data_IF_786119045917
#
_entry.id   IF_786119045917
#
_cell.length_a   1.000
_cell.length_b   1.000
_cell.length_c   1.000
_cell.angle_alpha   90.00
_cell.angle_beta   90.00
_cell.angle_gamma   90.00
#
_symmetry.space_group_name_H-M   'P 1'
#
loop_
_entity.id
_entity.type
_entity.pdbx_description
1 polymer ?
#
# COMPACT_ATOMS: atom_id res chain seq x y z
N UNK A 1 10.78 28.21 -20.45
CA UNK A 1 9.72 29.65 -20.90
C UNK A 1 10.23 30.43 -20.10
N UNK A 2 11.21 31.39 -20.64
CA UNK A 2 11.61 32.36 -19.72
C UNK A 2 10.47 33.44 -19.78
N UNK A 3 10.14 33.46 -18.58
CA UNK A 3 8.80 34.96 -18.67
C UNK A 3 9.45 36.12 -17.79
N UNK A 4 9.82 37.01 -18.88
CA UNK A 4 10.66 38.07 -19.50
C UNK A 4 10.66 39.46 -18.50
N UNK A 5 10.12 38.62 -17.20
CA UNK A 5 9.42 40.18 -16.09
C UNK A 5 9.96 38.96 -14.16
N UNK A 6 10.51 37.97 -14.42
CA UNK A 6 10.63 37.46 -13.15
C UNK A 6 12.33 37.98 -12.33
N UNK A 7 12.08 38.73 -11.32
CA UNK A 7 13.52 39.07 -11.21
C UNK A 7 14.63 38.15 -10.63
N UNK A 8 14.32 36.70 -10.34
CA UNK A 8 14.32 35.66 -9.58
C UNK A 8 15.35 35.01 -11.06
N UNK A 9 14.40 34.85 -12.11
CA UNK A 9 14.75 34.16 -13.62
C UNK A 9 16.47 34.81 -13.88
N UNK A 10 15.96 36.47 -14.10
CA UNK A 10 17.42 37.01 -14.43
C UNK A 10 18.66 37.03 -13.33
N UNK A 11 18.62 36.48 -11.87
CA UNK A 11 19.61 36.35 -11.49
C UNK A 11 19.93 35.00 -11.24
N UNK A 12 19.33 33.72 -11.59
CA UNK A 12 19.15 32.44 -11.87
C UNK A 12 20.16 32.31 -13.46
N UNK A 13 19.67 33.22 -14.20
CA UNK A 13 20.52 33.22 -15.58
C UNK A 13 21.97 33.89 -15.89
N UNK A 14 22.04 34.80 -15.06
CA UNK A 14 23.08 35.57 -15.05
C UNK A 14 23.97 35.20 -14.23
N UNK A 15 25.25 35.03 -13.97
CA UNK A 15 26.24 35.11 -13.37
C UNK A 15 26.83 37.27 -12.95
N UNK A 16 25.37 37.52 -11.86
CA UNK A 16 25.71 38.98 -12.08
C UNK A 16 26.89 39.44 -10.80
N UNK A 17 27.51 40.12 -10.87
CA UNK A 17 28.24 40.18 -9.84
C UNK A 17 27.77 41.22 -8.69
N UNK A 18 26.77 41.67 -9.25
CA UNK A 18 25.24 42.45 -7.92
C UNK A 18 24.94 41.65 -6.74
N UNK A 19 24.91 40.72 -7.18
CA UNK A 19 24.00 39.45 -6.93
C UNK A 19 25.34 38.76 -5.82
N UNK A 20 24.60 39.02 -4.06
CA UNK A 20 25.69 38.07 -3.10
C UNK A 20 25.50 36.85 -2.97
N UNK A 21 25.70 36.20 -4.35
CA UNK A 21 25.26 35.02 -4.28
C UNK A 21 26.40 34.05 -3.94
N UNK A 22 25.71 33.04 -3.00
CA UNK A 22 26.78 31.81 -1.74
C UNK A 22 26.70 30.80 -2.22
N UNK A 23 26.07 30.15 -3.11
CA UNK A 23 25.86 28.83 -3.66
C UNK A 23 24.92 28.79 -5.46
N UNK A 24 25.51 27.72 -6.18
CA UNK A 24 24.69 27.47 -7.17
C UNK A 24 25.30 26.34 -7.60
N UNK A 25 24.26 25.74 -8.15
CA UNK A 25 24.82 24.51 -8.94
C UNK A 25 23.34 24.34 -10.14
N UNK A 26 23.52 22.83 -11.13
CA UNK A 26 22.76 22.72 -11.61
C UNK A 26 21.29 23.06 -11.71
N UNK A 27 20.61 23.19 -10.15
CA UNK A 27 19.36 22.99 -10.64
C UNK A 27 19.18 24.21 -9.33
N UNK A 28 20.04 24.57 -8.29
CA UNK A 28 19.67 25.54 -7.36
C UNK A 28 20.68 26.41 -7.00
N UNK A 29 20.08 27.91 -6.76
CA UNK A 29 20.97 29.15 -6.58
C UNK A 29 20.34 29.77 -5.40
N UNK A 30 21.33 29.98 -4.76
CA UNK A 30 21.04 30.97 -3.13
C UNK A 30 22.37 32.21 -3.19
N UNK A 31 21.50 33.02 -2.93
CA UNK A 31 21.64 34.90 -2.58
C UNK A 31 21.41 35.70 -1.39
N UNK A 32 21.85 36.27 -0.89
CA UNK A 32 21.37 37.35 -0.12
C UNK A 32 20.04 38.33 -0.87
N UNK A 33 18.92 38.36 -0.11
CA UNK A 33 17.89 39.24 -0.33
C UNK A 33 18.54 40.67 -0.95
N UNK A 34 18.24 41.65 -1.88
CA UNK A 34 18.76 42.73 -1.43
C UNK A 34 18.57 43.72 -0.18
N UNK A 35 17.10 43.52 0.24
CA UNK A 35 17.07 44.05 1.74
C UNK A 35 17.11 42.49 3.04
N UNK A 36 17.65 42.27 3.36
CA UNK A 36 17.63 41.41 4.31
C UNK A 36 16.69 41.49 5.77
N UNK A 37 15.75 40.56 5.85
CA UNK A 37 15.30 40.86 7.45
C UNK A 37 15.97 40.62 8.47
N UNK A 38 16.69 40.04 8.06
CA UNK A 38 18.54 39.57 9.62
C UNK A 38 19.28 39.59 9.06
N UNK A 39 21.11 40.03 9.30
CA UNK A 39 21.95 39.68 9.01
C UNK A 39 22.14 38.58 8.92
N UNK A 40 22.63 37.23 7.49
CA UNK A 40 22.65 35.98 7.59
C UNK A 40 21.08 35.39 6.82
N UNK A 41 20.10 36.30 6.24
CA UNK A 41 18.89 35.62 5.69
C UNK A 41 19.90 35.84 4.13
N UNK A 42 19.54 34.46 3.80
CA UNK A 42 19.72 33.93 2.50
C UNK A 42 18.17 33.16 2.20
N UNK A 43 18.16 33.69 0.27
CA UNK A 43 17.17 33.20 -0.06
C UNK A 43 17.57 31.47 -0.93
N UNK A 44 16.92 30.49 -1.55
CA UNK A 44 17.09 29.37 -2.30
C UNK A 44 16.13 28.98 -2.95
N UNK A 45 16.45 29.29 -4.29
CA UNK A 45 15.76 29.21 -5.62
C UNK A 45 15.68 28.29 -6.79
N UNK A 46 15.10 27.32 -7.10
CA UNK A 46 15.03 26.17 -8.03
C UNK A 46 15.73 27.40 -9.45
N UNK A 47 16.34 26.29 -9.98
CA UNK A 47 16.47 27.42 -11.54
C UNK A 47 15.33 27.40 -12.39
N UNK A 48 14.67 26.39 -12.69
CA UNK A 48 13.38 26.53 -13.25
C UNK A 48 12.50 27.24 -12.48
N UNK A 49 12.03 28.67 -13.27
CA UNK A 49 10.90 29.15 -12.64
C UNK A 49 10.02 28.41 -12.30
N UNK A 50 9.09 28.39 -11.35
CA UNK A 50 7.86 28.01 -10.46
C UNK A 50 7.42 28.69 -10.03
N UNK A 51 6.29 29.10 -10.41
CA UNK A 51 5.47 29.82 -9.55
C UNK A 51 5.39 29.89 -7.70
N UNK A 52 4.68 29.24 -7.62
CA UNK A 52 4.67 28.21 -6.25
C UNK A 52 4.54 26.89 -5.84
N UNK A 53 4.93 26.53 -4.59
CA UNK A 53 4.82 24.60 -4.36
C UNK A 53 4.01 23.72 -5.02
N UNK A 54 3.21 23.95 -5.71
CA UNK A 54 1.97 23.18 -6.39
C UNK A 54 2.81 22.58 -7.39
N UNK A 55 3.59 23.57 -8.18
CA UNK A 55 3.98 23.68 -9.63
C UNK A 55 5.84 22.96 -9.44
N UNK A 56 5.99 22.63 -8.16
CA UNK A 56 7.14 21.78 -8.26
C UNK A 56 7.10 20.34 -8.54
N UNK A 57 8.26 19.80 -9.60
CA UNK A 57 8.30 18.12 -9.12
C UNK A 57 8.89 17.19 -8.33
N UNK A 58 8.74 16.41 -8.00
CA UNK A 58 9.56 15.39 -6.64
C UNK A 58 10.59 15.92 -6.50
N UNK A 59 11.61 15.30 -7.64
CA UNK A 59 12.80 15.76 -7.99
C UNK A 59 13.33 17.03 -8.07
N UNK A 60 12.76 18.46 -8.12
CA UNK A 60 13.46 19.25 -7.81
C UNK A 60 12.86 20.20 -6.47
N UNK A 61 11.85 19.69 -6.08
CA UNK A 61 11.46 19.92 -4.52
C UNK A 61 12.23 18.66 -3.80
N UNK A 62 13.53 17.52 -3.82
CA UNK A 62 14.33 17.06 -3.04
C UNK A 62 15.75 18.29 -3.58
N UNK A 63 16.06 18.48 -4.40
CA UNK A 63 16.86 19.19 -4.72
C UNK A 63 16.91 20.46 -4.47
N UNK A 64 16.17 21.17 -4.26
CA UNK A 64 15.74 22.39 -3.45
C UNK A 64 16.08 22.10 -1.91
N UNK A 65 15.20 21.13 -1.16
CA UNK A 65 14.96 20.83 0.01
C UNK A 65 16.75 20.41 0.10
N UNK A 66 17.50 19.67 -0.12
CA UNK A 66 18.80 19.47 -0.05
C UNK A 66 19.71 20.77 0.03
N UNK A 67 19.68 21.23 -1.10
CA UNK A 67 20.54 22.86 -1.01
C UNK A 67 19.95 23.50 0.31
N UNK A 68 18.60 23.54 0.65
CA UNK A 68 18.35 24.18 1.79
C UNK A 68 19.02 23.39 3.03
N UNK A 69 18.88 22.59 3.39
CA UNK A 69 19.55 21.56 4.11
C UNK A 69 20.98 22.31 4.57
N UNK A 70 22.01 21.88 3.43
CA UNK A 70 23.22 22.25 3.38
C UNK A 70 23.46 23.93 3.87
N UNK A 71 22.89 24.91 3.21
CA UNK A 71 23.11 26.39 3.27
C UNK A 71 22.42 26.75 5.07
N UNK A 72 21.74 25.49 5.53
CA UNK A 72 21.23 26.05 6.75
C UNK A 72 22.35 25.57 7.68
N UNK A 73 22.97 24.66 7.30
CA UNK A 73 24.81 24.49 8.22
C UNK A 73 25.34 25.35 8.04
N UNK A 74 25.59 25.54 6.67
CA UNK A 74 26.54 26.82 6.24
C UNK A 74 26.30 28.30 7.10
N UNK A 75 25.11 28.56 7.16
CA UNK A 75 24.58 29.60 8.01
C UNK A 75 24.97 29.62 9.35
N UNK A 76 24.74 28.45 9.91
CA UNK A 76 25.15 27.57 11.42
C UNK A 76 26.83 28.43 11.63
N UNK A 77 27.43 27.72 10.64
CA UNK A 77 28.95 27.63 10.90
C UNK A 77 29.55 29.11 10.77
N UNK A 78 28.99 29.66 9.67
CA UNK A 78 29.48 30.48 9.53
C UNK A 78 29.14 32.01 10.58
N UNK A 79 27.74 32.48 10.87
CA UNK A 79 27.50 33.03 11.66
C UNK A 79 26.92 33.01 13.41
N UNK A 80 26.75 31.58 13.40
CA UNK A 80 26.11 30.85 14.40
C UNK A 80 25.26 31.46 15.19
N UNK A 81 23.78 32.20 14.85
CA UNK A 81 22.72 31.86 15.07
C UNK A 81 22.43 31.35 16.02
N UNK A 82 21.33 31.64 17.06
CA UNK A 82 20.55 30.91 18.73
C UNK A 82 19.26 30.07 17.68
N UNK A 83 19.06 30.17 16.59
CA UNK A 83 18.03 29.89 15.67
C UNK A 83 17.88 29.71 14.64
N UNK A 84 17.03 29.48 13.72
CA UNK A 84 17.14 29.30 11.43
C UNK A 84 15.73 29.24 11.80
N UNK A 85 14.60 29.92 11.56
CA UNK A 85 13.72 29.82 10.33
C UNK A 85 13.85 29.56 9.24
N UNK A 86 13.02 28.78 8.79
CA UNK A 86 13.09 28.25 6.85
C UNK A 86 11.60 28.26 6.90
N UNK A 87 11.48 29.08 5.84
CA UNK A 87 9.88 30.23 5.29
C UNK A 87 9.83 29.40 4.07
N UNK A 88 8.83 29.40 3.76
CA UNK A 88 8.75 29.26 2.13
C UNK A 88 7.07 29.66 1.91
N UNK A 89 6.89 30.82 0.87
CA UNK A 89 4.95 31.32 1.08
C UNK A 89 5.05 30.96 -0.22
N UNK A 90 3.22 30.42 -0.76
CA UNK A 90 2.77 30.12 -1.54
C UNK A 90 1.46 31.29 -1.79
N UNK A 91 1.47 32.06 -2.50
CA UNK A 91 0.32 32.89 -2.86
C UNK A 91 0.73 34.05 -1.90
N UNK A 92 -0.02 35.46 -2.49
CA UNK A 92 0.02 36.96 -2.03
C UNK A 92 -0.59 36.67 -0.54
N UNK A 93 -1.81 35.92 -0.03
CA UNK A 93 -2.21 35.97 1.46
C UNK A 93 -1.09 35.09 2.51
N UNK A 94 -0.24 34.57 1.66
CA UNK A 94 0.60 33.74 2.36
C UNK A 94 2.18 34.75 2.15
N UNK A 95 2.00 35.79 2.19
CA UNK A 95 3.37 37.24 1.95
C UNK A 95 4.13 36.88 0.47
N UNK A 96 3.79 36.04 -0.27
CA UNK A 96 4.36 35.55 -1.24
C UNK A 96 4.33 36.88 -2.59
N UNK A 97 6.03 37.77 -1.87
CA UNK A 97 5.53 39.01 -2.96
C UNK A 97 6.22 38.66 -4.46
N UNK A 98 7.79 37.85 -4.69
CA UNK A 98 7.96 37.16 -5.84
C UNK A 98 7.52 35.69 -6.45
N UNK A 99 6.25 35.74 -7.16
CA UNK A 99 6.02 34.32 -8.24
C UNK A 99 7.27 33.75 -8.95
N UNK A 100 8.46 33.15 -7.81
CA UNK A 100 8.84 32.24 -8.27
C UNK A 100 9.17 31.38 -6.94
N UNK A 101 9.31 30.24 -6.66
CA UNK A 101 9.35 29.62 -5.11
C UNK A 101 10.85 29.46 -4.80
N UNK A 102 10.98 30.11 -3.53
CA UNK A 102 11.87 30.84 -2.67
C UNK A 102 11.69 30.38 -0.95
N UNK A 103 12.69 29.49 -1.06
CA UNK A 103 13.41 29.14 0.30
C UNK A 103 13.99 30.70 1.07
N UNK A 104 13.37 31.45 2.38
CA UNK A 104 14.21 31.96 2.84
C UNK A 104 15.00 31.20 4.41
N UNK A 105 15.76 31.51 4.06
CA UNK A 105 16.78 30.64 5.20
C UNK A 105 17.39 32.37 6.33
N UNK A 106 16.52 32.10 7.55
CA UNK A 106 16.65 33.59 8.61
C UNK A 106 16.82 33.04 10.08
N UNK A 107 17.76 33.92 9.75
CA UNK A 107 19.30 33.38 11.09
C UNK A 107 18.18 33.72 12.18
N UNK A 108 18.47 33.63 13.87
CA UNK A 108 17.11 34.53 14.94
C UNK A 108 18.20 34.49 15.82
N UNK A 109 18.08 35.38 16.61
CA UNK A 109 18.45 35.48 18.15
C UNK A 109 17.74 36.00 18.74
N UNK A 110 17.68 35.99 19.77
CA UNK A 110 16.51 35.77 21.09
C UNK A 110 15.68 37.32 21.22
N UNK A 111 16.73 38.97 20.63
CA UNK A 111 16.04 40.03 20.51
C UNK A 111 15.98 40.62 19.12
N UNK A 112 16.15 39.75 18.12
CA UNK A 112 16.12 40.06 16.68
C UNK A 112 14.71 40.54 16.08
N UNK A 113 14.80 41.51 15.36
CA UNK A 113 13.49 42.11 14.42
C UNK A 113 12.70 41.28 14.27
N UNK A 114 12.64 40.37 14.64
CA UNK A 114 11.41 39.36 13.80
C UNK A 114 10.69 38.88 14.66
N UNK A 115 9.44 39.46 14.58
CA UNK A 115 8.28 38.87 15.66
C UNK A 115 7.45 37.76 15.71
N UNK A 116 6.68 37.17 16.70
CA UNK A 116 5.93 36.35 16.79
C UNK A 116 5.65 35.33 15.28
N UNK A 117 5.83 34.44 15.26
CA UNK A 117 5.24 34.10 13.62
C UNK A 117 4.30 33.38 13.65
N UNK A 118 3.31 33.04 15.05
CA UNK A 118 2.64 32.45 15.56
C UNK A 118 1.57 33.04 16.21
N UNK A 119 0.11 32.93 16.15
CA UNK A 119 -1.07 33.36 16.76
C UNK A 119 -0.92 33.11 18.31
N UNK A 120 -1.30 33.23 19.24
CA UNK A 120 -1.22 33.47 20.69
C UNK A 120 -1.97 32.51 21.11
N UNK A 121 -3.08 32.49 20.56
CA UNK A 121 -4.36 31.51 20.72
C UNK A 121 -5.02 31.47 19.79
N UNK A 122 -5.72 30.31 19.52
CA UNK A 122 -7.08 29.93 18.24
C UNK A 122 -8.24 29.57 19.22
N UNK A 123 -9.69 29.68 18.41
CA UNK A 123 -10.56 29.41 19.40
C UNK A 123 -11.70 28.12 18.01
N UNK A 124 -11.08 27.31 17.23
CA UNK A 124 -11.60 26.31 16.44
C UNK A 124 -12.32 25.27 17.66
N UNK A 125 -13.77 25.27 16.86
CA UNK A 125 -14.21 23.91 17.57
C UNK A 125 -13.82 22.53 17.15
N UNK A 126 -14.32 21.37 18.04
CA UNK A 126 -13.27 19.98 17.53
C UNK A 126 -13.98 19.02 16.45
N UNK A 127 -14.94 19.89 16.49
CA UNK A 127 -15.92 19.65 15.04
C UNK A 127 -14.86 19.93 13.74
N UNK A 128 -14.97 21.71 13.77
CA UNK A 128 -14.22 21.94 12.49
C UNK A 128 -13.37 21.43 12.40
N UNK A 129 -11.84 21.27 13.60
CA UNK A 129 -11.23 20.45 13.46
C UNK A 129 -11.06 19.00 13.23
N UNK A 130 -12.01 18.70 13.09
CA UNK A 130 -12.04 16.88 13.01
C UNK A 130 -12.15 16.84 11.30
N UNK A 131 -13.61 18.26 10.58
CA UNK A 131 -13.79 18.27 9.34
C UNK A 131 -12.55 18.17 8.39
N UNK A 132 -11.56 19.71 8.88
CA UNK A 132 -10.64 19.84 8.76
C UNK A 132 -9.70 18.71 8.02
N UNK A 133 -9.00 17.93 9.17
CA UNK A 133 -8.00 16.63 9.08
C UNK A 133 -8.56 15.25 8.10
N UNK A 134 -10.00 15.08 8.28
CA UNK A 134 -10.41 14.42 7.74
C UNK A 134 -10.82 14.60 5.62
N UNK A 135 -11.24 15.77 5.77
CA UNK A 135 -10.47 16.70 4.59
C UNK A 135 -9.34 16.71 3.91
N UNK A 136 -8.56 16.66 4.47
CA UNK A 136 -6.75 16.74 4.35
C UNK A 136 -6.67 14.98 3.98
N UNK A 137 -6.78 14.26 4.76
CA UNK A 137 -6.31 12.80 4.91
C UNK A 137 -7.12 12.46 3.92
N UNK A 138 -8.64 12.60 3.43
CA UNK A 138 -9.17 12.30 2.47
C UNK A 138 -8.27 12.49 0.66
N UNK A 139 -8.13 14.04 0.84
CA UNK A 139 -6.92 14.20 -0.35
C UNK A 139 -6.19 13.63 -0.54
N UNK A 140 -4.92 13.58 0.71
CA UNK A 140 -3.90 12.88 0.82
C UNK A 140 -3.75 11.37 0.06
N UNK A 141 -5.23 10.34 0.34
CA UNK A 141 -5.20 9.02 0.02
C UNK A 141 -5.28 9.31 -1.83
N UNK A 142 -6.01 10.36 -1.78
CA UNK A 142 -6.65 10.68 -3.81
C UNK A 142 -5.66 10.89 -4.52
N UNK A 143 -4.70 11.75 -3.90
CA UNK A 143 -3.24 12.35 -4.52
C UNK A 143 -2.36 11.08 -4.50
N UNK A 144 -2.00 10.52 -3.87
CA UNK A 144 -1.05 9.26 -3.46
C UNK A 144 -1.23 7.81 -4.21
N UNK A 145 -2.39 8.23 -4.73
CA UNK A 145 -3.58 6.98 -5.42
C UNK A 145 -3.17 7.66 -7.18
N UNK A 146 -3.17 8.61 -7.02
CA UNK A 146 -3.14 8.86 -8.22
C UNK A 146 -1.55 9.30 -8.72
N UNK A 147 -0.62 9.03 -7.72
CA UNK A 147 0.79 9.50 -8.11
C UNK A 147 1.50 8.04 -7.94
N UNK A 148 1.38 7.00 -7.71
CA UNK A 148 2.10 5.77 -8.15
C UNK A 148 2.10 5.59 -9.15
N UNK A 149 3.61 5.22 -10.37
CA UNK A 149 3.16 5.19 -11.88
C UNK A 149 2.43 4.12 -12.31
N UNK A 150 1.26 3.74 -13.49
CA UNK A 150 0.37 2.91 -13.90
C UNK A 150 1.20 1.75 -13.49
N UNK A 151 1.12 0.54 -12.86
CA UNK A 151 1.17 -0.95 -12.53
C UNK A 151 2.17 -0.85 -14.19
N UNK A 152 3.20 -1.34 -14.79
CA UNK A 152 3.92 -1.75 -15.84
C UNK A 152 3.05 -3.07 -16.41
N UNK A 153 2.53 -3.25 -17.83
CA UNK A 153 2.35 -4.45 -18.15
C UNK A 153 2.84 -5.25 -17.99
N UNK A 154 4.13 -5.40 -18.18
CA UNK A 154 4.91 -6.27 -17.38
C UNK A 154 5.25 -7.16 -15.70
N UNK A 155 5.10 -5.88 -15.45
CA UNK A 155 4.86 -6.48 -13.48
C UNK A 155 3.43 -6.62 -13.22
N UNK A 156 2.72 -6.14 -14.15
CA UNK A 156 1.20 -7.04 -14.09
C UNK A 156 1.24 -8.44 -14.32
N UNK A 157 1.90 -8.75 -15.63
CA UNK A 157 1.97 -10.20 -16.20
C UNK A 157 2.71 -10.64 -15.36
N UNK A 158 4.04 -10.69 -14.69
CA UNK A 158 4.26 -11.03 -13.47
C UNK A 158 3.47 -11.32 -12.00
N UNK A 159 2.92 -11.00 -11.97
CA UNK A 159 1.86 -10.82 -10.63
C UNK A 159 0.88 -11.76 -10.65
N UNK A 160 0.43 -11.69 -12.46
CA UNK A 160 -0.75 -12.48 -12.86
C UNK A 160 -0.18 -14.33 -12.86
N UNK A 161 1.73 -14.42 -13.30
CA UNK A 161 2.40 -15.70 -13.26
C UNK A 161 2.18 -16.01 -11.77
N UNK A 162 2.65 -15.36 -11.45
CA UNK A 162 2.79 -15.91 -9.58
C UNK A 162 1.22 -16.56 -8.69
N UNK A 163 0.15 -15.42 -9.12
CA UNK A 163 -1.41 -15.93 -8.42
C UNK A 163 -1.31 -17.77 -9.29
N UNK A 164 -1.28 -17.77 -11.13
CA UNK A 164 -1.40 -18.70 -11.44
C UNK A 164 -0.60 -20.01 -11.00
N UNK A 165 0.41 -19.55 -10.70
CA UNK A 165 1.40 -20.48 -9.99
C UNK A 165 0.63 -21.33 -8.83
N UNK A 166 0.26 -20.30 -7.96
CA UNK A 166 -0.46 -20.98 -6.62
C UNK A 166 -1.63 -21.74 -6.81
N UNK A 167 -2.88 -21.03 -7.81
CA UNK A 167 -4.19 -21.80 -8.16
C UNK A 167 -3.63 -23.40 -8.98
N UNK A 168 -2.11 -23.33 -9.68
CA UNK A 168 -1.62 -24.52 -10.07
C UNK A 168 -1.48 -25.27 -9.33
N UNK A 169 -0.80 -24.89 -8.35
CA UNK A 169 -0.59 -25.99 -7.06
C UNK A 169 -1.34 -26.40 -6.27
N UNK A 170 -2.53 -25.51 -5.78
CA UNK A 170 -3.29 -25.73 -5.38
C UNK A 170 -4.33 -27.34 -6.33
N UNK A 171 -4.45 -26.74 -7.41
CA UNK A 171 -5.28 -27.84 -8.35
C UNK A 171 -4.70 -29.59 -8.27
N UNK A 172 -3.17 -29.45 -8.36
CA UNK A 172 -2.23 -30.24 -8.39
C UNK A 172 -2.37 -30.81 -6.97
N UNK A 173 -2.29 -30.20 -5.89
CA UNK A 173 -2.47 -30.52 -4.51
C UNK A 173 -3.90 -31.56 -4.09
N UNK A 174 -5.02 -30.86 -4.61
CA UNK A 174 -6.33 -31.35 -4.74
C UNK A 174 -6.44 -33.09 -5.24
N UNK A 175 -5.39 -33.10 -6.74
CA UNK A 175 -6.10 -33.97 -7.36
C UNK A 175 -4.60 -35.27 -6.72
N UNK A 176 -3.53 -34.94 -6.31
CA UNK A 176 -2.90 -35.77 -5.64
C UNK A 176 -3.36 -36.50 -4.07
N UNK A 177 -3.91 -35.77 -3.04
CA UNK A 177 -5.13 -35.91 -2.36
C UNK A 177 -5.74 -37.24 -2.59
N UNK A 178 -6.92 -37.12 -3.72
CA UNK A 178 -7.61 -38.20 -4.35
C UNK A 178 -6.62 -39.24 -4.22
N UNK A 179 -5.87 -39.03 -5.00
CA UNK A 179 -4.33 -40.21 -5.73
C UNK A 179 -4.20 -41.20 -4.66
N UNK A 180 -3.60 -40.57 -3.27
CA UNK A 180 -3.77 -40.81 -2.16
C UNK A 180 -4.08 -41.58 -1.15
N UNK A 181 -5.57 -41.04 -1.47
CA UNK A 181 -7.17 -41.86 -0.64
C UNK A 181 -7.07 -43.44 -1.82
N UNK A 182 -7.17 -43.38 -2.42
CA UNK A 182 -7.57 -44.75 -3.16
C UNK A 182 -7.05 -45.67 -2.78
N UNK A 183 -5.29 -45.97 -2.66
CA UNK A 183 -4.67 -46.82 -2.13
C UNK A 183 -5.02 -47.51 -0.93
N UNK A 184 -5.51 -45.79 -0.31
CA UNK A 184 -5.56 -46.50 1.04
C UNK A 184 -7.21 -47.11 1.55
N UNK A 185 -8.38 -46.35 0.53
CA UNK A 185 -9.62 -47.28 0.61
C UNK A 185 -9.53 -47.88 0.09
N UNK A 186 -8.80 -48.40 -0.94
CA UNK A 186 -8.82 -50.12 -1.44
C UNK A 186 -7.88 -51.09 -0.75
N UNK A 187 -7.19 -50.53 -0.01
CA UNK A 187 -6.76 -51.05 1.28
C UNK A 187 -7.25 -51.89 2.44
N UNK A 188 -7.94 -50.70 3.17
CA UNK A 188 -8.91 -50.62 3.73
C UNK A 188 -10.39 -51.45 3.93
N UNK A 189 -10.66 -51.19 2.95
CA UNK A 189 -12.01 -52.10 2.24
C UNK A 189 -11.80 -53.18 2.34
N UNK A 190 -10.79 -53.66 0.97
CA UNK A 190 -10.16 -54.80 0.76
C UNK A 190 -10.35 -55.73 1.89
N UNK A 191 -9.27 -55.38 2.76
CA UNK A 191 -9.03 -55.91 4.42
C UNK A 191 -10.07 -56.46 5.29
N UNK A 192 -11.20 -55.07 5.48
CA UNK A 192 -12.08 -55.64 5.99
C UNK A 192 -13.42 -56.46 5.48
N UNK A 193 -13.56 -56.63 4.22
CA UNK A 193 -14.49 -57.65 3.37
C UNK A 193 -13.78 -58.81 3.93
N UNK A 194 -12.19 -58.90 3.39
CA UNK A 194 -11.37 -60.56 3.48
C UNK A 194 -11.48 -61.14 5.14
N UNK A 195 -11.30 -59.97 6.20
CA UNK A 195 -11.27 -60.14 7.89
C UNK A 195 -12.39 -60.18 8.60
N UNK A 196 -13.55 -59.95 8.18
CA UNK A 196 -14.93 -59.56 7.94
C UNK A 196 -15.00 -58.65 9.35
N UNK A 197 -13.77 -57.75 9.09
CA UNK A 197 -13.79 -56.83 10.29
C UNK A 197 -14.30 -55.14 10.17
N UNK A 198 -15.64 -54.98 10.49
CA UNK A 198 -16.25 -54.16 10.20
C UNK A 198 -15.23 -52.47 11.17
N UNK A 199 -14.57 -52.41 11.85
CA UNK A 199 -13.95 -51.45 12.51
C UNK A 199 -12.26 -50.92 11.36
N UNK A 200 -11.90 -52.02 10.53
CA UNK A 200 -11.38 -51.23 9.26
C UNK A 200 -11.83 -50.73 8.11
N UNK A 201 -13.16 -51.27 8.24
CA UNK A 201 -14.08 -50.34 6.98
C UNK A 201 -14.48 -48.97 7.60
N UNK A 202 -14.62 -49.07 9.00
CA UNK A 202 -15.00 -47.47 9.47
C UNK A 202 -13.47 -46.62 9.38
N UNK A 203 -12.30 -46.89 9.70
CA UNK A 203 -11.25 -46.72 9.72
C UNK A 203 -10.69 -46.10 8.25
N UNK A 204 -11.30 -46.51 7.00
CA UNK A 204 -10.78 -46.68 5.76
C UNK A 204 -12.12 -44.58 5.39
N UNK A 205 -13.34 -45.12 5.97
CA UNK A 205 -14.14 -44.45 6.26
C UNK A 205 -13.54 -42.79 6.88
N UNK A 206 -13.43 -43.01 7.81
CA UNK A 206 -12.24 -41.81 8.26
C UNK A 206 -11.51 -41.18 7.50
N UNK A 207 -10.81 -42.15 6.87
CA UNK A 207 -9.63 -41.76 5.87
C UNK A 207 -10.36 -40.76 4.89
N UNK A 208 -11.28 -40.76 4.37
CA UNK A 208 -12.21 -40.57 3.69
C UNK A 208 -12.80 -39.14 3.56
N UNK A 209 -13.32 -39.23 4.89
CA UNK A 209 -13.91 -37.86 5.11
C UNK A 209 -12.65 -36.66 5.46
N UNK A 210 -11.69 -37.51 6.28
CA UNK A 210 -10.21 -36.31 6.56
C UNK A 210 -10.22 -36.17 4.98
N UNK A 211 -9.68 -36.84 3.97
CA UNK A 211 -9.49 -36.61 2.65
C UNK A 211 -10.28 -35.60 2.17
N UNK A 212 -11.47 -35.83 2.36
CA UNK A 212 -12.50 -35.14 2.17
C UNK A 212 -12.57 -33.44 2.07
N UNK A 213 -12.17 -33.22 3.87
CA UNK A 213 -11.82 -32.03 4.35
C UNK A 213 -10.94 -31.27 4.13
N UNK A 214 -9.32 -32.27 3.70
CA UNK A 214 -8.17 -31.52 2.31
C UNK A 214 -8.42 -31.05 1.24
N UNK A 215 -9.18 -31.73 0.32
CA UNK A 215 -9.48 -31.74 -0.90
C UNK A 215 -10.53 -30.30 -0.72
N UNK A 216 -11.75 -30.30 0.35
CA UNK A 216 -12.77 -28.67 -0.36
C UNK A 216 -11.56 -27.72 0.58
N UNK A 217 -10.52 -28.25 1.36
CA UNK A 217 -9.62 -26.36 1.68
C UNK A 217 -8.86 -26.36 0.21
N UNK A 218 -8.34 -27.38 -0.22
CA UNK A 218 -7.73 -26.94 -1.65
C UNK A 218 -8.47 -26.15 -2.35
N UNK A 219 -9.19 -26.50 -2.84
CA UNK A 219 -10.46 -25.99 -3.90
C UNK A 219 -11.05 -24.91 -2.96
N UNK A 220 -11.21 -24.70 -2.29
CA UNK A 220 -11.13 -23.50 -1.57
C UNK A 220 -10.30 -22.11 -1.80
N UNK A 221 -9.08 -22.44 -1.43
CA UNK A 221 -7.98 -21.98 -1.80
C UNK A 221 -7.80 -21.39 -3.38
N UNK A 222 -7.91 -22.21 -4.13
CA UNK A 222 -7.91 -21.89 -5.32
C UNK A 222 -8.94 -21.06 -5.87
N UNK A 223 -10.46 -21.63 -5.74
CA UNK A 223 -11.43 -20.48 -5.85
C UNK A 223 -10.89 -19.06 -5.32
N UNK A 224 -10.55 -18.68 -4.71
CA UNK A 224 -10.14 -17.56 -3.52
C UNK A 224 -9.17 -17.11 -4.72
N UNK A 225 -8.17 -17.55 -4.83
CA UNK A 225 -6.92 -16.99 -5.79
C UNK A 225 -6.90 -16.96 -7.03
N UNK A 226 -8.26 -17.44 -7.77
CA UNK A 226 -9.20 -17.48 -8.88
C UNK A 226 -10.21 -16.47 -8.81
N UNK A 227 -10.71 -15.95 -7.75
CA UNK A 227 -10.65 -14.34 -7.49
C UNK A 227 -10.27 -13.06 -7.56
N UNK A 228 -8.73 -13.36 -7.40
CA UNK A 228 -7.86 -12.69 -6.87
C UNK A 228 -7.27 -12.00 -8.32
N UNK A 229 -7.24 -13.47 -9.16
CA UNK A 229 -6.18 -13.54 -10.70
C UNK A 229 -7.58 -12.43 -11.40
N UNK A 230 -8.89 -12.87 -11.26
CA UNK A 230 -9.59 -12.48 -12.12
C UNK A 230 -9.80 -10.57 -11.81
N UNK A 231 -9.35 -10.39 -10.65
CA UNK A 231 -9.52 -8.89 -10.22
C UNK A 231 -8.65 -8.41 -10.60
N UNK A 232 -7.05 -8.90 -10.76
CA UNK A 232 -6.10 -8.20 -11.20
C UNK A 232 -6.17 -8.27 -12.76
N UNK A 233 -6.77 -9.60 -13.15
CA UNK A 233 -6.75 -9.23 -14.91
C UNK A 233 -7.87 -8.33 -15.39
N UNK A 234 -8.93 -8.03 -14.46
CA UNK A 234 -9.96 -6.86 -15.02
C UNK A 234 -9.33 -5.74 -14.75
N UNK A 235 -8.30 -5.47 -13.44
CA UNK A 235 -7.97 -4.14 -13.21
C UNK A 235 -9.62 -3.54 -12.79
N UNK A 236 -10.22 -3.86 -11.95
CA UNK A 236 -11.54 -3.85 -11.44
C UNK A 236 -10.97 -3.13 -10.43
N UNK A 237 -10.64 -3.70 -9.34
CA UNK A 237 -10.20 -2.72 -8.13
C UNK A 237 -8.55 -2.30 -7.67
N UNK A 238 -8.35 -1.48 -7.44
CA UNK A 238 -6.57 -1.47 -6.85
C UNK A 238 -6.49 -2.43 -5.80
N UNK A 239 -5.89 -3.28 -5.92
CA UNK A 239 -4.69 -4.31 -5.20
C UNK A 239 -3.28 -4.17 -4.97
N UNK A 240 -2.77 -4.21 -3.82
CA UNK A 240 -1.46 -4.62 -3.57
C UNK A 240 -0.35 -4.73 -4.47
N UNK A 241 0.46 -4.42 -5.17
CA UNK A 241 1.43 -4.86 -6.32
C UNK A 241 1.82 -6.08 -5.74
N UNK A 242 2.15 -6.81 -6.67
CA UNK A 242 2.53 -8.71 -6.01
C UNK A 242 1.90 -9.12 -4.83
N UNK A 243 0.34 -8.75 -4.29
CA UNK A 243 -0.11 -9.65 -3.34
C UNK A 243 -0.50 -11.13 -3.79
N UNK A 244 -0.12 -11.95 -2.44
CA UNK A 244 -0.53 -13.11 -2.55
C UNK A 244 -1.74 -13.21 -1.53
N UNK A 245 -1.96 -12.55 -1.06
CA UNK A 245 -3.61 -12.51 -0.10
C UNK A 245 -4.47 -12.63 -1.30
N UNK A 246 -5.06 -13.53 -1.29
CA UNK A 246 -6.79 -13.70 -1.78
C UNK A 246 -7.52 -12.42 -0.92
N UNK A 247 -7.06 -12.27 0.68
CA UNK A 247 -8.18 -10.88 0.97
C UNK A 247 -8.34 -9.59 0.15
N UNK A 248 -7.32 -9.01 -0.04
CA UNK A 248 -7.36 -8.41 -1.36
C UNK A 248 -8.41 -7.91 -2.43
N UNK A 249 -9.02 -9.79 -2.86
CA UNK A 249 -9.68 -9.36 -3.52
C UNK A 249 -10.83 -9.58 -3.48
N UNK A 250 -11.51 -9.26 -1.82
CA UNK A 250 -12.69 -9.39 -1.59
C UNK A 250 -13.11 -8.14 -1.01
N UNK A 251 -14.24 -8.07 -0.59
CA UNK A 251 -14.79 -6.31 -0.92
C UNK A 251 -14.50 -6.24 1.09
N UNK A 252 -14.05 -5.25 1.24
CA UNK A 252 -13.85 -4.23 2.49
C UNK A 252 -15.00 -4.34 3.09
N UNK A 253 -15.09 -5.08 4.52
CA UNK A 253 -16.34 -4.81 5.26
C UNK A 253 -16.62 -3.42 5.71
N UNK A 254 -17.64 -3.07 5.11
CA UNK A 254 -17.87 -1.71 5.87
C UNK A 254 -17.37 -1.39 7.69
N UNK A 255 -17.12 -0.50 7.54
CA UNK A 255 -16.92 -0.37 9.30
C UNK A 255 -18.25 -0.41 10.34
N UNK A 256 -19.35 -0.09 9.62
CA UNK A 256 -20.62 -0.57 10.39
C UNK A 256 -21.21 -1.87 10.69
N UNK A 257 -20.47 -2.50 9.90
CA UNK A 257 -20.84 -4.22 9.75
C UNK A 257 -21.22 -4.79 11.05
N UNK A 258 -22.39 -5.61 11.61
CA UNK A 258 -22.32 -6.10 12.67
C UNK A 258 -21.48 -7.21 12.55
N UNK A 259 -20.34 -7.08 14.00
CA UNK A 259 -19.71 -8.59 14.72
C UNK A 259 -19.89 -9.73 14.77
N UNK A 260 -19.88 -10.50 13.63
CA UNK A 260 -19.99 -11.78 13.63
C UNK A 260 -19.84 -12.76 15.04
N UNK A 261 -20.83 -13.08 15.60
CA UNK A 261 -21.23 -14.50 16.49
C UNK A 261 -19.53 -15.13 16.74
N UNK A 262 -18.77 -15.03 17.84
CA UNK A 262 -17.50 -15.79 17.64
C UNK A 262 -17.26 -17.58 17.01
N UNK A 263 -18.60 -18.18 16.86
CA UNK A 263 -18.52 -19.83 16.84
C UNK A 263 -18.84 -19.23 14.74
N UNK A 264 -19.76 -18.21 14.53
CA UNK A 264 -19.49 -18.43 12.86
C UNK A 264 -17.94 -17.88 12.43
N UNK A 265 -17.74 -16.94 13.12
CA UNK A 265 -16.30 -16.81 12.72
C UNK A 265 -15.82 -17.72 12.83
N UNK A 266 -15.45 -18.71 13.70
CA UNK A 266 -14.80 -19.77 13.80
C UNK A 266 -15.07 -21.01 12.71
N UNK A 267 -16.26 -20.96 12.59
CA UNK A 267 -16.95 -22.24 11.65
C UNK A 267 -16.08 -21.17 10.14
N UNK A 268 -16.57 -20.31 9.81
CA UNK A 268 -15.74 -19.52 8.47
C UNK A 268 -14.53 -19.77 8.70
N UNK A 269 -13.91 -19.17 9.67
CA UNK A 269 -12.24 -19.85 9.41
C UNK A 269 -11.69 -21.69 9.13
N UNK A 270 -12.26 -21.86 9.74
CA UNK A 270 -11.93 -23.83 9.76
C UNK A 270 -12.57 -24.93 8.72
N UNK A 271 -13.95 -24.29 8.57
CA UNK A 271 -15.25 -24.86 7.57
C UNK A 271 -15.02 -24.19 6.26
N UNK A 272 -14.33 -25.01 4.97
CA UNK A 272 -15.24 -25.00 3.56
C UNK A 272 -16.81 -24.24 3.62
N UNK A 273 -16.85 -23.48 2.56
CA UNK A 273 -18.17 -23.17 2.45
C UNK A 273 -19.37 -23.98 2.08
N UNK A 274 -20.06 -24.21 2.08
CA UNK A 274 -21.26 -25.01 1.20
C UNK A 274 -21.27 -24.96 -0.26
N UNK A 275 -20.50 -24.29 -0.86
CA UNK A 275 -20.39 -24.25 -2.31
C UNK A 275 -19.47 -25.19 -2.61
N UNK A 276 -18.34 -25.22 -2.04
CA UNK A 276 -17.38 -26.06 -2.17
C UNK A 276 -17.54 -27.52 -2.05
N UNK A 277 -18.55 -28.18 -0.61
CA UNK A 277 -18.65 -29.32 -0.45
C UNK A 277 -19.81 -29.81 -1.84
N UNK A 278 -20.48 -29.03 -2.33
CA UNK A 278 -21.18 -29.30 -3.09
C UNK A 278 -20.93 -29.14 -4.58
N UNK A 279 -19.37 -29.12 -4.60
CA UNK A 279 -18.75 -28.90 -6.17
C UNK A 279 -18.73 -30.34 -6.85
N UNK A 280 -18.67 -29.91 -8.00
CA UNK A 280 -18.56 -31.71 -9.11
C UNK A 280 -16.79 -32.33 -8.60
N UNK A 281 -16.06 -31.43 -8.11
CA UNK A 281 -15.06 -32.34 -7.87
C UNK A 281 -14.70 -32.99 -6.75
N UNK A 282 -15.68 -32.64 -6.00
CA UNK A 282 -15.45 -33.27 -4.33
C UNK A 282 -16.87 -33.92 -4.21
N UNK A 283 -18.11 -33.72 -4.21
CA UNK A 283 -19.64 -34.41 -3.87
C UNK A 283 -19.69 -35.88 -4.62
N UNK A 284 -19.72 -36.30 -6.25
CA UNK A 284 -19.28 -37.57 -6.80
C UNK A 284 -18.72 -37.59 -6.10
N UNK A 285 -17.04 -37.65 -5.85
CA UNK A 285 -16.30 -38.28 -5.61
C UNK A 285 -16.00 -39.48 -4.10
N UNK A 286 -16.40 -38.23 -3.17
CA UNK A 286 -16.46 -38.67 -1.99
C UNK A 286 -17.45 -39.19 -1.61
N UNK A 287 -19.00 -39.00 -1.78
CA UNK A 287 -20.42 -39.30 -1.54
C UNK A 287 -20.38 -41.33 -2.06
N UNK A 288 -19.48 -41.34 -3.40
CA UNK A 288 -19.28 -42.35 -3.61
C UNK A 288 -18.64 -43.32 -2.84
N UNK A 289 -17.24 -43.35 -2.41
CA UNK A 289 -16.68 -43.73 -1.51
C UNK A 289 -17.31 -44.22 -0.18
N UNK A 290 -18.04 -43.03 0.24
CA UNK A 290 -18.63 -43.04 1.34
C UNK A 290 -20.04 -43.86 1.45
N UNK A 291 -20.82 -44.40 0.29
CA UNK A 291 -21.55 -45.12 0.11
C UNK A 291 -20.95 -46.34 0.13
N UNK A 292 -19.94 -46.85 -0.27
CA UNK A 292 -19.09 -47.78 -0.70
C UNK A 292 -18.38 -48.46 0.22
N UNK A 293 -18.35 -47.31 1.22
CA UNK A 293 -17.69 -47.59 2.89
C UNK A 293 -18.75 -48.27 3.52
N UNK A 294 -19.73 -47.51 3.53
CA UNK A 294 -20.96 -47.72 4.60
C UNK A 294 -21.37 -49.57 3.91
N UNK A 295 -21.59 -49.91 2.97
CA UNK A 295 -21.64 -51.06 2.16
C UNK A 295 -21.21 -52.23 2.71
N UNK A 296 -19.53 -52.20 2.69
CA UNK A 296 -18.91 -52.62 3.12
C UNK A 296 -18.69 -53.39 5.01
N UNK A 297 -18.90 -52.12 5.56
CA UNK A 297 -19.52 -51.73 7.32
C UNK A 297 -20.30 -52.58 7.24
N UNK A 298 -21.40 -52.20 6.73
CA UNK A 298 -22.68 -53.94 6.61
C UNK A 298 -22.41 -54.97 6.84
N UNK A 299 -21.80 -55.43 5.49
CA UNK A 299 -21.29 -56.72 4.63
C UNK A 299 -20.39 -57.22 6.09
N UNK A 300 -19.13 -56.30 6.53
CA UNK A 300 -18.27 -56.96 7.16
C UNK A 300 -18.77 -56.62 8.94
N UNK A 301 -19.61 -56.63 9.06
CA UNK A 301 -20.52 -56.76 10.35
C UNK A 301 -21.43 -57.94 10.43
N UNK A 302 -21.85 -58.59 9.81
CA UNK A 302 -22.79 -59.61 9.38
C UNK A 302 -21.43 -61.20 9.45
#
# INVERSE_FOLDING_TARGET
MTSTTCEFCAIVERDDPDVREVYRDENVVAFFPTEPAVLGHVLVVPRRHVPDIWGLKPDEAAQLSRATVLLADAIREAIHPEGLNVIQSNGEVATQTVKHVHVHLVPRWGNDAMGPIWPAKTDYSESSKERAMLGVRSAVRHLQASAEPPIAPEDRRKHLDYIQAVVTRQSAASSAAKGWLLPIVTATFGFALTQHSWPLAALGMVAVVLFAYLDANYLRSEKQFRRLYNTVARSSRQVPLFTLDPVDADEPVPDDAPALPRWRAFARKYLPERSIWTSWSIAPFYTALLILGAGVVVVSAI
#
